data_IF_341973740304
#
_entry.id   IF_341973740304
#
_cell.length_a   1.000
_cell.length_b   1.000
_cell.length_c   1.000
_cell.angle_alpha   90.00
_cell.angle_beta   90.00
_cell.angle_gamma   90.00
#
_symmetry.space_group_name_H-M   'P 1'
#
loop_
_entity.id
_entity.type
_entity.pdbx_description
1 polymer ?
#
# COMPACT_ATOMS: atom_id res chain seq x y z
N UNK A 1 21.06 -47.13 -12.60
CA UNK A 1 21.07 -45.39 -12.31
C UNK A 1 21.01 -45.03 -13.45
N UNK A 2 20.26 -44.29 -14.63
CA UNK A 2 19.67 -44.27 -15.89
C UNK A 2 20.03 -42.73 -15.66
N UNK A 3 21.76 -41.95 -15.69
CA UNK A 3 22.01 -40.54 -15.76
C UNK A 3 21.83 -40.14 -17.35
N UNK A 4 20.83 -39.24 -17.23
CA UNK A 4 19.92 -38.46 -18.53
C UNK A 4 20.71 -37.53 -18.31
N UNK A 5 21.16 -37.03 -19.62
CA UNK A 5 22.29 -36.21 -20.22
C UNK A 5 21.58 -34.45 -19.91
N UNK A 6 22.35 -34.04 -19.70
CA UNK A 6 21.66 -32.46 -19.85
C UNK A 6 20.79 -32.16 -20.78
N UNK A 7 21.23 -31.77 -22.47
CA UNK A 7 20.81 -31.91 -23.40
C UNK A 7 19.10 -32.32 -23.94
N UNK A 8 18.79 -33.42 -23.05
CA UNK A 8 17.56 -34.09 -23.14
C UNK A 8 17.02 -33.99 -21.93
N UNK A 9 17.31 -33.27 -21.07
CA UNK A 9 16.67 -32.50 -19.89
C UNK A 9 15.90 -31.18 -20.29
N UNK A 10 17.04 -30.67 -20.83
CA UNK A 10 16.20 -28.94 -21.88
C UNK A 10 15.08 -29.66 -22.98
N UNK A 11 15.27 -30.83 -23.37
CA UNK A 11 14.12 -30.98 -24.60
C UNK A 11 13.09 -31.40 -23.99
N UNK A 12 12.80 -32.40 -22.96
CA UNK A 12 12.12 -32.60 -22.21
C UNK A 12 11.35 -31.37 -21.54
N UNK A 13 11.45 -30.68 -21.05
CA UNK A 13 11.55 -29.61 -20.27
C UNK A 13 10.83 -28.41 -21.23
N UNK A 14 11.26 -28.32 -22.75
CA UNK A 14 10.75 -27.53 -23.67
C UNK A 14 8.94 -28.47 -24.09
N UNK A 15 9.31 -29.29 -24.83
CA UNK A 15 8.60 -30.25 -24.96
C UNK A 15 7.32 -30.32 -23.92
N UNK A 16 7.81 -30.22 -22.38
CA UNK A 16 6.97 -30.19 -21.36
C UNK A 16 6.13 -29.29 -21.14
N UNK A 17 6.78 -28.12 -21.81
CA UNK A 17 6.00 -26.09 -21.76
C UNK A 17 5.34 -26.00 -22.80
N UNK A 18 5.81 -26.70 -23.95
CA UNK A 18 4.69 -26.77 -25.28
C UNK A 18 3.72 -27.39 -25.15
N UNK A 19 3.12 -28.74 -24.47
CA UNK A 19 2.26 -29.61 -23.94
C UNK A 19 1.77 -28.71 -22.97
N UNK A 20 2.49 -27.96 -21.77
CA UNK A 20 1.70 -27.42 -20.97
C UNK A 20 0.94 -26.33 -21.55
N UNK A 21 1.27 -26.19 -22.25
CA UNK A 21 0.77 -25.08 -22.76
C UNK A 21 -0.01 -24.93 -24.09
N UNK A 22 0.23 -25.90 -24.57
CA UNK A 22 -1.31 -26.57 -25.49
C UNK A 22 -2.30 -27.44 -24.96
N UNK A 23 -2.22 -27.87 -23.62
CA UNK A 23 -3.35 -28.30 -23.04
C UNK A 23 -3.77 -27.14 -22.11
N UNK A 24 -3.16 -26.43 -21.57
CA UNK A 24 -3.72 -25.42 -20.84
C UNK A 24 -4.90 -24.51 -21.89
N UNK A 25 -3.86 -24.18 -22.99
CA UNK A 25 -5.07 -23.84 -24.35
C UNK A 25 -6.37 -24.73 -24.63
N UNK A 26 -6.41 -25.75 -24.49
CA UNK A 26 -7.38 -27.08 -25.55
C UNK A 26 -8.34 -26.65 -24.03
N UNK A 27 -7.55 -27.18 -22.67
CA UNK A 27 -8.27 -26.74 -21.38
C UNK A 27 -9.19 -25.69 -20.90
N UNK A 28 -8.75 -24.17 -21.64
CA UNK A 28 -8.76 -23.17 -21.51
C UNK A 28 -11.02 -22.98 -22.57
N UNK A 29 -10.25 -23.68 -23.80
CA UNK A 29 -10.93 -23.86 -24.61
C UNK A 29 -12.40 -24.51 -24.13
N UNK A 30 -12.12 -26.19 -23.51
CA UNK A 30 -13.19 -26.87 -23.58
C UNK A 30 -14.08 -26.19 -22.18
N UNK A 31 -13.85 -25.63 -21.04
CA UNK A 31 -14.51 -24.83 -20.00
C UNK A 31 -15.34 -23.92 -20.69
N UNK A 32 -14.85 -23.59 -21.52
CA UNK A 32 -16.05 -22.38 -22.55
C UNK A 32 -17.35 -22.98 -22.63
N UNK A 33 -18.45 -22.65 -21.91
CA UNK A 33 -19.53 -23.59 -22.02
C UNK A 33 -19.95 -23.65 -23.67
N UNK A 34 -20.75 -24.45 -24.66
CA UNK A 34 -20.76 -24.30 -26.04
C UNK A 34 -21.61 -23.05 -25.73
N UNK A 35 -21.32 -21.96 -26.46
CA UNK A 35 -22.38 -20.93 -27.13
C UNK A 35 -23.65 -21.48 -27.81
N UNK A 36 -24.45 -21.98 -27.54
CA UNK A 36 -25.59 -22.59 -27.77
C UNK A 36 -26.13 -21.57 -28.93
N UNK A 37 -27.55 -21.88 -29.92
CA UNK A 37 -28.03 -20.74 -30.52
C UNK A 37 -28.88 -20.27 -29.64
N UNK A 38 -28.68 -18.95 -29.14
CA UNK A 38 -29.32 -18.05 -27.85
C UNK A 38 -28.37 -17.29 -27.60
N UNK A 39 -26.72 -17.46 -27.87
CA UNK A 39 -25.88 -16.19 -27.32
C UNK A 39 -26.64 -14.82 -26.83
N UNK A 40 -26.99 -14.43 -25.82
CA UNK A 40 -27.47 -13.01 -25.78
C UNK A 40 -26.11 -12.02 -26.05
N UNK A 41 -26.10 -11.31 -27.26
CA UNK A 41 -25.30 -10.19 -27.47
C UNK A 41 -24.26 -9.84 -26.24
N UNK A 42 -23.53 -9.82 -26.48
CA UNK A 42 -22.25 -8.89 -25.30
C UNK A 42 -23.15 -7.31 -24.90
N UNK A 43 -23.72 -7.30 -23.34
CA UNK A 43 -24.23 -6.31 -22.79
C UNK A 43 -23.29 -4.86 -22.66
N UNK A 44 -21.79 -5.59 -22.68
CA UNK A 44 -21.26 -4.16 -22.35
C UNK A 44 -20.83 -3.33 -24.08
N UNK A 45 -21.36 -2.17 -24.75
CA UNK A 45 -20.86 -1.50 -25.28
C UNK A 45 -20.25 0.21 -25.24
N UNK A 46 -19.37 0.71 -26.11
CA UNK A 46 -19.13 1.85 -26.09
C UNK A 46 -18.05 2.76 -24.41
N UNK A 47 -18.27 3.10 -24.28
CA UNK A 47 -17.62 4.09 -22.72
C UNK A 47 -18.08 3.56 -21.35
N UNK A 48 -17.35 2.41 -20.89
CA UNK A 48 -17.50 2.36 -19.75
C UNK A 48 -16.80 2.76 -18.09
N UNK A 49 -17.31 4.15 -17.77
CA UNK A 49 -16.89 4.94 -16.51
C UNK A 49 -16.72 4.36 -15.30
N UNK A 50 -15.40 4.59 -15.25
CA UNK A 50 -14.88 4.12 -13.70
C UNK A 50 -14.06 5.31 -13.22
N UNK A 51 -14.90 5.63 -11.88
CA UNK A 51 -14.22 6.83 -11.26
C UNK A 51 -13.21 6.69 -10.34
N UNK A 52 -12.21 7.74 -9.92
CA UNK A 52 -10.89 7.69 -9.21
C UNK A 52 -10.72 8.30 -8.03
N UNK A 53 -10.74 8.30 -7.09
CA UNK A 53 -10.99 9.20 -6.17
C UNK A 53 -9.16 9.44 -5.04
N UNK A 54 -8.29 10.48 -5.61
CA UNK A 54 -7.38 10.32 -5.84
C UNK A 54 -6.75 11.59 -5.21
N UNK A 55 -5.72 11.43 -4.04
CA UNK A 55 -5.46 12.72 -3.09
C UNK A 55 -4.25 13.82 -4.13
N UNK A 56 -4.99 14.16 -5.10
CA UNK A 56 -4.17 14.78 -6.05
C UNK A 56 -3.39 16.40 -5.33
N UNK A 57 -3.63 16.58 -4.32
CA UNK A 57 -3.62 17.88 -3.25
C UNK A 57 -3.61 17.37 -1.69
N UNK A 58 -3.04 17.66 -0.78
CA UNK A 58 -2.69 17.44 0.59
C UNK A 58 -1.72 16.72 0.62
N UNK A 59 -1.74 15.84 2.26
CA UNK A 59 -0.66 15.36 2.79
C UNK A 59 -0.61 13.72 2.39
N UNK A 60 -0.90 13.44 1.15
CA UNK A 60 -1.11 12.57 0.30
C UNK A 60 -0.73 12.67 -0.90
N UNK A 61 0.01 13.97 -1.61
CA UNK A 61 -0.05 14.23 -2.81
C UNK A 61 1.23 13.34 -3.78
N UNK A 62 2.12 13.14 -2.62
CA UNK A 62 3.15 12.39 -3.44
C UNK A 62 2.68 10.77 -3.78
N UNK A 63 1.43 10.30 -3.29
CA UNK A 63 1.21 8.96 -3.74
C UNK A 63 0.62 9.35 -4.81
N UNK A 64 -0.97 9.94 -4.61
CA UNK A 64 -1.96 10.34 -5.36
C UNK A 64 -1.43 10.57 -6.93
N UNK A 65 -0.06 11.25 -7.07
CA UNK A 65 0.46 11.42 -8.38
C UNK A 65 1.37 10.09 -8.99
N UNK A 66 1.82 9.18 -8.19
CA UNK A 66 1.85 7.85 -8.52
C UNK A 66 0.69 6.74 -8.82
N UNK A 67 -0.50 7.35 -8.28
CA UNK A 67 -1.19 6.56 -8.20
C UNK A 67 -2.12 7.11 -9.55
N UNK A 68 -2.05 7.85 -10.07
CA UNK A 68 -2.91 8.61 -11.20
C UNK A 68 -2.02 8.11 -12.53
N UNK A 69 -0.75 7.89 -12.18
CA UNK A 69 0.01 7.46 -13.07
C UNK A 69 -0.10 6.18 -13.62
N UNK A 70 0.22 5.54 -12.61
CA UNK A 70 -0.32 4.33 -12.82
C UNK A 70 -1.24 3.57 -13.00
N UNK A 71 -2.53 4.16 -12.98
CA UNK A 71 -4.41 4.41 -13.51
C UNK A 71 -4.42 4.82 -14.62
N UNK A 72 -3.77 5.93 -15.44
CA UNK A 72 -3.92 6.36 -17.23
C UNK A 72 -2.84 5.05 -17.42
N UNK A 73 -2.05 4.68 -17.19
CA UNK A 73 -1.55 3.36 -17.96
C UNK A 73 -2.33 1.93 -17.99
N UNK A 74 -2.40 1.86 -16.83
CA UNK A 74 -3.61 1.01 -16.59
C UNK A 74 -5.10 0.63 -17.91
N UNK A 75 -5.14 1.89 -18.03
CA UNK A 75 -6.63 2.91 -18.45
C UNK A 75 -6.22 2.22 -19.87
N UNK A 76 -5.07 2.75 -20.40
CA UNK A 76 -4.28 2.27 -21.84
C UNK A 76 -4.36 0.82 -22.40
N UNK A 77 -3.48 0.20 -21.21
CA UNK A 77 -3.36 -1.43 -21.54
C UNK A 77 -4.50 -1.99 -21.66
N UNK A 78 -5.36 -1.83 -20.77
CA UNK A 78 -6.53 -2.29 -21.05
C UNK A 78 -7.03 -2.29 -21.92
N UNK A 79 -7.35 -1.07 -22.40
CA UNK A 79 -8.02 -0.58 -23.56
C UNK A 79 -7.16 -1.49 -24.73
N UNK A 80 -6.14 -1.22 -24.63
CA UNK A 80 -5.27 -2.05 -25.49
C UNK A 80 -5.69 -3.27 -26.20
N UNK A 81 -5.94 -4.59 -24.95
CA UNK A 81 -6.46 -5.93 -24.45
C UNK A 81 -7.76 -5.52 -25.21
N UNK A 82 -8.49 -5.09 -24.50
CA UNK A 82 -10.04 -4.95 -24.89
C UNK A 82 -10.11 -5.03 -26.85
N UNK A 83 -9.44 -4.04 -27.39
CA UNK A 83 -9.62 -3.92 -28.72
C UNK A 83 -8.39 -5.11 -29.74
N UNK A 84 -7.84 -5.32 -28.62
CA UNK A 84 -7.14 -6.40 -29.60
C UNK A 84 -8.34 -7.85 -29.45
N UNK A 85 -8.89 -8.03 -28.60
CA UNK A 85 -9.86 -9.43 -28.48
C UNK A 85 -11.01 -8.72 -29.44
N UNK A 86 -11.23 -7.59 -30.02
CA UNK A 86 -12.64 -7.34 -30.57
C UNK A 86 -13.93 -6.93 -30.01
N UNK A 87 -13.67 -6.21 -28.72
CA UNK A 87 -14.50 -5.94 -27.57
C UNK A 87 -14.88 -4.58 -28.47
N UNK A 88 -16.49 -4.18 -28.02
CA UNK A 88 -17.15 -3.24 -28.70
C UNK A 88 -17.19 -1.82 -27.30
N UNK A 89 -16.17 -2.00 -26.06
CA UNK A 89 -16.78 -1.31 -25.12
C UNK A 89 -15.17 -0.58 -24.47
N UNK A 90 -14.57 -0.28 -24.27
CA UNK A 90 -13.47 0.41 -23.46
C UNK A 90 -13.95 1.07 -22.24
N UNK A 91 -13.05 1.01 -21.28
CA UNK A 91 -12.51 1.81 -20.20
C UNK A 91 -12.50 3.26 -20.68
N UNK A 92 -13.40 4.50 -19.77
CA UNK A 92 -12.93 5.88 -19.32
C UNK A 92 -12.83 6.11 -18.04
N UNK A 93 -11.28 6.45 -17.41
CA UNK A 93 -11.22 6.90 -16.30
C UNK A 93 -11.51 8.67 -15.93
N UNK A 94 -12.49 8.72 -14.80
CA UNK A 94 -13.08 9.68 -14.47
C UNK A 94 -12.57 10.35 -13.03
N UNK A 95 -11.01 11.15 -12.98
CA UNK A 95 -10.32 10.86 -12.16
C UNK A 95 -10.81 12.28 -11.20
N UNK A 96 -11.06 12.21 -9.61
CA UNK A 96 -11.44 13.27 -8.78
C UNK A 96 -10.56 13.51 -7.72
N UNK A 97 -9.95 14.78 -7.56
CA UNK A 97 -9.07 15.22 -6.64
C UNK A 97 -9.86 14.76 -4.76
N UNK A 98 -9.51 14.14 -3.96
CA UNK A 98 -10.15 13.89 -2.53
C UNK A 98 -9.45 14.79 -1.66
N UNK A 99 -8.29 15.30 -2.26
CA UNK A 99 -7.27 16.52 -1.03
C UNK A 99 -6.62 15.97 -0.16
N UNK A 100 -6.74 14.18 0.15
CA UNK A 100 -6.80 13.87 1.74
C UNK A 100 -7.91 14.45 3.07
N UNK A 101 -8.95 14.72 1.72
CA UNK A 101 -10.06 15.69 2.94
C UNK A 101 -10.93 14.60 3.20
N UNK A 102 -11.63 14.09 4.02
CA UNK A 102 -12.97 13.17 4.12
C UNK A 102 -13.86 13.53 3.28
N UNK A 103 -14.85 14.57 4.23
CA UNK A 103 -15.70 15.59 3.03
C UNK A 103 -15.30 15.57 1.28
N UNK A 104 -14.49 16.40 0.88
CA UNK A 104 -14.17 16.40 -0.25
C UNK A 104 -14.27 14.75 -0.99
N UNK A 105 -13.72 14.16 -0.48
CA UNK A 105 -13.68 12.34 -0.61
C UNK A 105 -15.28 12.32 -0.97
N UNK A 106 -16.52 12.72 0.06
CA UNK A 106 -17.60 11.78 -0.03
C UNK A 106 -18.25 12.82 -0.90
N UNK A 107 -18.26 14.42 -1.41
CA UNK A 107 -18.56 15.03 -2.18
C UNK A 107 -18.35 14.69 -3.67
N UNK A 108 -17.20 14.60 -3.31
CA UNK A 108 -16.13 13.81 -5.07
C UNK A 108 -16.86 12.50 -5.59
N UNK A 109 -17.02 11.68 -4.40
CA UNK A 109 -18.01 10.18 -4.99
C UNK A 109 -19.29 10.88 -4.86
N UNK A 110 -20.00 11.50 -4.44
CA UNK A 110 -21.68 11.74 -4.86
C UNK A 110 -21.29 12.58 -6.57
N UNK A 111 -20.76 13.43 -6.50
CA UNK A 111 -19.91 13.78 -8.05
C UNK A 111 -19.84 12.34 -8.96
N UNK A 112 -19.51 11.79 -8.84
CA UNK A 112 -19.18 11.09 -9.55
C UNK A 112 -20.04 9.55 -9.94
N UNK A 113 -21.02 9.71 -8.36
CA UNK A 113 -22.19 8.56 -8.95
C UNK A 113 -23.20 9.57 -9.42
N UNK A 114 -23.43 10.44 -9.38
CA UNK A 114 -24.29 11.27 -10.11
C UNK A 114 -24.41 11.67 -11.70
N UNK A 115 -22.80 10.92 -11.96
CA UNK A 115 -22.50 10.71 -13.91
C UNK A 115 -23.02 8.83 -13.56
N UNK A 116 -23.49 8.40 -12.81
CA UNK A 116 -23.94 6.40 -12.70
C UNK A 116 -22.62 6.02 -13.10
N UNK A 117 -21.68 6.40 -12.20
CA UNK A 117 -20.39 5.46 -12.01
C UNK A 117 -20.38 4.64 -10.50
N UNK A 118 -20.76 3.52 -11.16
CA UNK A 118 -20.53 2.62 -9.55
C UNK A 118 -19.70 1.67 -9.42
N UNK A 119 -17.90 2.11 -9.90
CA UNK A 119 -16.27 1.46 -9.86
C UNK A 119 -15.85 2.60 -9.53
N UNK A 120 -15.09 2.52 -8.24
CA UNK A 120 -14.49 3.84 -8.19
C UNK A 120 -13.37 3.06 -7.39
N UNK A 121 -11.98 3.32 -8.15
CA UNK A 121 -10.66 3.42 -7.10
C UNK A 121 -10.41 4.22 -6.72
N UNK A 122 -9.71 3.98 -5.09
CA UNK A 122 -9.80 5.10 -3.87
C UNK A 122 -10.98 5.13 -2.94
N UNK A 123 -10.91 6.10 -2.55
CA UNK A 123 -10.10 7.16 -1.92
C UNK A 123 -8.77 6.12 -1.02
N UNK A 124 -7.56 7.07 -1.27
CA UNK A 124 -6.73 6.75 -0.50
C UNK A 124 -6.54 6.25 1.40
N UNK A 125 -6.66 7.18 2.30
CA UNK A 125 -6.75 7.08 3.37
C UNK A 125 -7.84 6.62 4.01
N UNK A 126 -7.65 5.91 5.28
CA UNK A 126 -9.08 5.26 6.09
C UNK A 126 -9.95 6.14 6.42
N UNK A 127 -9.25 7.27 6.93
CA UNK A 127 -9.93 8.41 7.29
C UNK A 127 -11.40 8.87 5.84
N UNK A 128 -10.70 9.11 4.62
CA UNK A 128 -11.73 9.23 3.55
C UNK A 128 -12.64 7.81 3.26
N UNK A 129 -11.93 6.70 3.63
CA UNK A 129 -12.86 5.33 3.26
C UNK A 129 -13.87 4.89 4.30
N UNK A 130 -13.32 5.94 5.75
CA UNK A 130 -14.56 5.97 6.59
C UNK A 130 -15.54 6.65 5.87
N UNK A 131 -15.60 7.74 5.67
CA UNK A 131 -16.35 8.76 5.51
C UNK A 131 -17.26 8.63 3.91
N UNK A 132 -16.78 8.19 3.33
CA UNK A 132 -17.35 7.59 2.19
C UNK A 132 -18.47 6.29 1.82
N UNK A 133 -18.10 5.63 3.50
CA UNK A 133 -18.38 3.82 3.28
C UNK A 133 -19.75 3.77 3.60
N UNK A 134 -20.80 4.21 4.14
CA UNK A 134 -22.02 4.72 4.11
C UNK A 134 -23.32 4.90 2.65
N UNK A 135 -22.19 5.56 2.33
CA UNK A 135 -22.42 6.15 1.13
C UNK A 135 -22.58 5.18 0.02
N UNK A 136 -21.49 4.75 -0.02
CA UNK A 136 -20.77 3.35 -1.08
C UNK A 136 -22.05 2.40 -1.07
N UNK A 137 -22.11 1.90 0.54
CA UNK A 137 -22.98 0.89 0.86
C UNK A 137 -24.61 1.23 0.68
N UNK A 138 -24.97 2.14 0.95
CA UNK A 138 -26.25 2.04 0.28
C UNK A 138 -26.57 2.59 -1.05
N UNK A 139 -25.80 2.72 -1.84
CA UNK A 139 -25.83 2.85 -3.52
C UNK A 139 -25.43 1.74 -4.64
N UNK A 140 -24.86 1.16 -3.59
CA UNK A 140 -24.18 0.17 -4.02
C UNK A 140 -23.14 0.54 -5.21
N UNK A 141 -22.53 0.98 -4.99
CA UNK A 141 -21.22 1.42 -5.35
C UNK A 141 -19.82 0.48 -4.94
N UNK A 142 -18.97 -0.07 -5.86
CA UNK A 142 -17.94 -0.61 -5.65
C UNK A 142 -16.81 -0.30 -5.12
N UNK A 143 -16.04 -0.18 -4.61
CA UNK A 143 -14.67 0.64 -4.14
C UNK A 143 -13.57 0.13 -3.60
N UNK A 144 -12.57 0.29 -4.56
CA UNK A 144 -11.16 -1.02 -4.36
C UNK A 144 -9.96 0.35 -3.81
N UNK A 145 -10.02 0.43 -2.55
CA UNK A 145 -8.66 0.90 -1.75
C UNK A 145 -7.49 0.59 -2.14
N UNK A 146 -6.50 1.56 -2.48
CA UNK A 146 -4.93 0.50 -2.72
C UNK A 146 -4.51 0.81 -1.64
N UNK A 147 -4.70 1.53 -0.58
CA UNK A 147 -3.94 1.65 0.63
C UNK A 147 -4.72 1.55 2.44
N UNK A 148 -6.11 1.92 2.43
CA UNK A 148 -6.21 2.01 3.40
C UNK A 148 -6.35 1.07 4.43
N UNK A 149 -5.90 0.80 5.46
CA UNK A 149 -5.09 0.03 6.23
C UNK A 149 -5.53 -0.17 7.52
N UNK A 150 -6.35 0.57 8.33
CA UNK A 150 -6.84 0.35 9.46
C UNK A 150 -8.11 -0.61 9.47
N UNK A 151 -7.60 -1.27 10.92
CA UNK A 151 -8.36 -2.49 11.05
C UNK A 151 -9.86 -2.32 11.36
N UNK A 152 -10.71 -1.02 11.70
CA UNK A 152 -11.67 -0.89 11.65
C UNK A 152 -12.49 -0.58 10.91
N UNK A 153 -11.82 -0.71 9.39
CA UNK A 153 -12.62 -1.04 8.42
C UNK A 153 -12.47 -2.09 7.79
N UNK A 154 -11.99 -3.03 8.40
CA UNK A 154 -11.98 -4.67 8.06
C UNK A 154 -13.92 -5.23 8.33
N UNK A 155 -14.61 -5.08 7.50
CA UNK A 155 -16.08 -4.77 7.39
C UNK A 155 -17.02 -5.97 6.53
N UNK A 156 -16.53 -7.10 6.80
CA UNK A 156 -17.38 -8.26 5.92
C UNK A 156 -18.82 -7.78 5.31
N UNK A 157 -18.78 -7.89 4.03
CA UNK A 157 -20.18 -7.66 3.21
C UNK A 157 -20.63 -6.79 2.19
N UNK A 158 -19.77 -5.38 3.51
CA UNK A 158 -19.74 -4.02 2.83
C UNK A 158 -19.08 -3.93 1.18
N UNK A 159 -19.24 -2.64 0.60
CA UNK A 159 -18.95 -2.16 -0.45
C UNK A 159 -17.09 -1.93 -0.73
N UNK A 160 -16.71 -2.27 0.25
CA UNK A 160 -14.67 -1.65 0.16
C UNK A 160 -14.24 -2.67 0.17
N UNK A 161 -13.37 -2.75 -0.99
CA UNK A 161 -12.16 -3.70 -1.05
C UNK A 161 -11.04 -3.19 -1.13
N UNK A 162 -9.86 -3.52 -0.43
CA UNK A 162 -8.57 -3.14 -0.02
C UNK A 162 -7.40 -3.78 -0.56
N UNK A 163 -6.75 -3.20 -1.31
CA UNK A 163 -5.59 -4.07 -2.06
C UNK A 163 -4.19 -4.02 -0.98
N UNK A 164 -4.46 -3.53 0.25
CA UNK A 164 -3.13 -3.81 1.06
C UNK A 164 -4.00 -4.38 2.30
N UNK A 165 -2.80 -5.20 2.91
CA UNK A 165 -3.16 -6.15 4.06
C UNK A 165 -3.62 -4.77 5.50
N UNK A 166 -4.08 -5.12 5.98
CA UNK A 166 -5.05 -4.26 7.38
C UNK A 166 -3.59 -4.15 8.59
N UNK A 167 -3.06 -2.64 8.83
CA UNK A 167 -2.53 -2.50 10.21
C UNK A 167 -2.14 -3.31 10.98
N UNK A 168 -2.87 -4.58 11.37
CA UNK A 168 -2.75 -5.48 12.31
C UNK A 168 -1.41 -6.35 12.05
N UNK A 169 -1.33 -6.22 10.67
CA UNK A 169 0.20 -6.96 9.53
C UNK A 169 1.39 -5.75 9.87
N UNK A 170 1.28 -4.47 9.25
CA UNK A 170 1.86 -3.72 9.86
C UNK A 170 2.55 -2.95 11.10
N UNK A 171 1.60 -3.43 11.83
CA UNK A 171 1.89 -2.81 13.61
C UNK A 171 3.48 -4.02 13.96
N UNK A 172 3.05 -5.48 13.57
CA UNK A 172 4.04 -6.23 13.55
C UNK A 172 5.22 -5.72 12.95
N UNK A 173 5.40 -5.63 12.26
CA UNK A 173 6.56 -5.34 11.38
C UNK A 173 7.52 -3.80 12.17
N UNK A 174 6.77 -2.70 12.21
CA UNK A 174 7.31 -1.42 13.14
C UNK A 174 7.65 -2.13 14.24
N UNK A 175 6.97 -3.02 15.17
CA UNK A 175 7.67 -3.09 16.15
C UNK A 175 8.55 -4.03 16.34
N UNK A 176 8.71 -5.09 15.45
CA UNK A 176 9.73 -5.41 15.07
C UNK A 176 11.06 -4.92 14.37
N UNK A 177 10.88 -3.83 14.23
CA UNK A 177 11.76 -2.44 13.64
C UNK A 177 12.54 -1.76 14.65
N UNK A 178 11.58 -1.28 15.76
CA UNK A 178 11.92 -1.20 16.48
C UNK A 178 12.95 -1.74 18.05
N UNK A 179 12.01 -2.96 17.73
CA UNK A 179 12.75 -4.21 18.83
C UNK A 179 14.68 -4.63 18.30
N UNK A 180 14.27 -4.79 17.16
CA UNK A 180 16.12 -5.36 16.39
C UNK A 180 17.11 -3.93 16.58
N UNK A 181 16.30 -2.92 16.54
CA UNK A 181 16.92 -1.31 16.53
C UNK A 181 17.67 -1.21 18.13
N UNK A 182 17.00 -2.38 19.20
CA UNK A 182 17.55 -2.44 20.70
C UNK A 182 16.30 -1.47 21.36
N UNK A 183 15.27 -1.35 20.94
CA UNK A 183 14.41 -0.59 22.22
C UNK A 183 13.90 -1.08 22.21
N UNK A 184 13.63 -0.55 23.77
CA UNK A 184 12.89 -1.72 24.84
C UNK A 184 11.71 -0.32 25.00
N UNK A 185 11.46 0.94 25.17
CA UNK A 185 10.59 1.73 25.46
C UNK A 185 10.25 2.65 24.21
N UNK A 186 9.10 2.47 24.11
CA UNK A 186 8.80 3.09 22.52
C UNK A 186 7.74 3.95 22.45
N UNK A 187 8.46 5.15 22.16
CA UNK A 187 7.25 6.73 22.53
C UNK A 187 6.52 6.54 21.41
N UNK A 188 5.01 6.43 21.09
CA UNK A 188 4.46 6.95 20.07
C UNK A 188 3.94 8.27 19.86
N UNK A 189 4.61 8.46 18.96
CA UNK A 189 3.50 9.94 18.06
C UNK A 189 2.92 9.77 16.71
N UNK A 190 1.73 10.52 16.51
CA UNK A 190 0.72 9.36 15.99
C UNK A 190 -0.18 10.22 15.05
N UNK A 191 -0.94 10.37 14.00
CA UNK A 191 -1.82 11.26 13.57
C UNK A 191 -3.17 10.97 14.04
N UNK A 192 -4.15 11.95 14.94
CA UNK A 192 -5.27 11.06 15.33
C UNK A 192 -6.21 11.36 14.90
N UNK A 193 -6.61 10.23 13.34
CA UNK A 193 -7.47 9.76 12.92
C UNK A 193 -7.56 8.37 13.06
N UNK A 194 -8.59 7.72 12.09
CA UNK A 194 -9.01 6.39 12.00
C UNK A 194 -8.24 5.35 11.71
N UNK A 195 -6.90 5.99 10.73
CA UNK A 195 -5.48 5.46 10.54
C UNK A 195 -4.73 5.41 11.52
N UNK A 196 -4.18 6.44 11.86
CA UNK A 196 -3.07 6.39 13.26
C UNK A 196 -3.40 5.75 14.33
N UNK A 197 -4.65 6.14 15.02
CA UNK A 197 -5.10 5.46 16.07
C UNK A 197 -5.28 4.10 15.73
N UNK A 198 -5.75 3.74 14.77
CA UNK A 198 -5.39 1.85 14.41
C UNK A 198 -4.20 1.58 14.40
N UNK A 199 -3.16 1.69 13.20
CA UNK A 199 -1.66 1.54 13.58
C UNK A 199 -0.67 1.65 14.83
N UNK A 200 -1.38 3.31 15.83
CA UNK A 200 -0.83 3.12 17.04
C UNK A 200 -0.98 1.97 17.87
N UNK A 201 -2.01 1.63 17.79
CA UNK A 201 -2.65 0.39 18.41
C UNK A 201 -2.01 -0.76 18.52
N UNK A 202 -2.07 -1.19 17.15
CA UNK A 202 -1.82 -2.68 16.26
C UNK A 202 0.28 -2.51 16.43
N UNK A 203 0.59 -1.00 16.10
CA UNK A 203 2.14 -1.45 17.20
C UNK A 203 2.65 -1.44 18.67
N UNK A 204 1.63 -1.22 19.44
CA UNK A 204 1.57 -1.14 21.06
C UNK A 204 1.69 -2.37 21.23
N UNK A 205 0.56 -3.06 20.83
CA UNK A 205 0.06 -4.82 21.28
C UNK A 205 0.94 -5.15 20.55
N UNK A 206 1.40 -5.25 19.11
CA UNK A 206 2.61 -5.76 18.67
C UNK A 206 3.78 -5.97 19.55
N UNK A 207 4.57 -4.92 19.73
CA UNK A 207 5.30 -4.33 20.38
C UNK A 207 5.62 -5.40 22.29
N UNK A 208 4.50 -5.09 22.50
CA UNK A 208 4.01 -5.53 24.05
C UNK A 208 4.40 -7.23 24.20
N UNK A 209 3.77 -7.68 23.44
CA UNK A 209 3.54 -9.49 23.06
C UNK A 209 5.30 -9.76 22.34
N UNK A 210 5.76 -9.31 21.75
CA UNK A 210 7.65 -9.03 21.42
C UNK A 210 8.01 -9.27 22.90
N UNK A 211 7.83 -7.96 23.08
CA UNK A 211 8.74 -8.36 24.37
C UNK A 211 8.49 -9.32 25.78
N UNK A 212 7.23 -9.78 25.96
CA UNK A 212 7.07 -10.88 26.56
C UNK A 212 7.13 -12.31 25.73
N UNK A 213 7.24 -12.56 24.55
CA UNK A 213 7.53 -13.63 24.31
C UNK A 213 9.17 -13.77 24.23
N UNK A 214 9.84 -12.36 24.49
CA UNK A 214 11.10 -12.64 24.51
C UNK A 214 11.57 -12.71 26.05
N UNK A 215 10.87 -12.27 26.95
CA UNK A 215 11.50 -12.50 28.11
C UNK A 215 12.54 -11.33 28.31
N UNK A 216 11.67 -9.94 27.79
CA UNK A 216 12.22 -8.49 27.55
C UNK A 216 11.37 -7.49 28.54
N UNK A 217 11.91 -6.59 29.44
CA UNK A 217 11.49 -5.82 30.34
C UNK A 217 11.04 -4.27 29.50
N UNK A 218 10.32 -3.90 29.23
CA UNK A 218 10.28 -2.73 28.23
C UNK A 218 8.42 -2.16 28.16
N UNK A 219 7.93 -1.24 27.46
CA UNK A 219 7.11 -0.45 27.74
C UNK A 219 6.43 -0.02 26.19
N UNK A 220 5.42 0.32 25.81
CA UNK A 220 5.19 1.68 24.72
C UNK A 220 4.40 2.61 25.58
N UNK A 221 4.72 3.89 25.61
CA UNK A 221 4.25 5.12 26.66
C UNK A 221 3.70 5.96 25.54
N UNK A 222 2.37 6.37 25.50
CA UNK A 222 2.11 6.86 25.08
C UNK A 222 1.97 8.69 24.70
N UNK A 223 2.90 9.00 23.95
CA UNK A 223 3.64 10.30 23.71
C UNK A 223 2.53 11.38 23.32
N UNK A 224 2.19 11.49 21.86
CA UNK A 224 2.05 12.64 20.74
C UNK A 224 0.91 12.20 20.27
N UNK A 225 -0.71 12.10 20.45
CA UNK A 225 -1.65 12.66 19.50
C UNK A 225 -1.65 13.92 19.02
N UNK A 226 -1.63 13.86 17.59
CA UNK A 226 -1.52 15.14 17.20
C UNK A 226 -3.16 15.02 16.34
N UNK A 227 -3.86 16.83 15.97
CA UNK A 227 -4.68 17.10 15.24
C UNK A 227 -4.16 16.62 13.54
N UNK A 228 -4.65 15.73 12.78
CA UNK A 228 -4.66 15.70 11.39
C UNK A 228 -4.64 17.13 10.76
N UNK A 229 -4.87 18.20 11.32
CA UNK A 229 -4.95 19.57 10.35
C UNK A 229 -3.77 20.27 11.04
N UNK A 230 -2.87 20.03 11.97
CA UNK A 230 -1.96 20.53 12.36
C UNK A 230 -0.83 20.97 10.98
N UNK A 231 -0.62 22.11 11.66
CA UNK A 231 0.45 22.76 10.25
C UNK A 231 1.59 23.08 11.08
N UNK A 232 2.02 22.90 12.17
CA UNK A 232 2.54 23.65 12.71
C UNK A 232 3.01 22.32 14.42
N UNK A 233 4.44 21.93 14.50
CA UNK A 233 4.53 21.16 15.52
C UNK A 233 5.25 21.65 16.85
N UNK A 234 5.67 22.50 17.39
CA UNK A 234 6.76 22.54 17.82
C UNK A 234 6.71 22.51 19.35
N UNK A 235 4.69 22.21 19.57
CA UNK A 235 4.51 22.25 21.11
C UNK A 235 4.50 20.66 21.22
N UNK A 236 4.22 19.62 19.89
CA UNK A 236 4.73 18.50 20.05
C UNK A 236 5.49 17.52 20.29
N UNK A 237 6.56 18.60 19.45
CA UNK A 237 8.38 18.00 19.34
C UNK A 237 8.42 18.60 20.54
N UNK A 238 7.98 19.93 21.61
CA UNK A 238 8.70 20.22 22.88
C UNK A 238 8.11 18.81 23.81
N UNK A 239 6.59 18.74 23.69
CA UNK A 239 6.22 17.51 24.66
C UNK A 239 7.09 15.99 24.35
N UNK A 240 7.12 15.52 22.83
CA UNK A 240 8.05 14.63 22.79
C UNK A 240 9.28 14.76 23.34
N UNK A 241 10.03 15.85 23.17
CA UNK A 241 11.58 16.12 23.82
C UNK A 241 11.37 15.81 25.18
N UNK A 242 10.74 16.30 25.93
CA UNK A 242 10.49 15.97 27.47
C UNK A 242 10.26 14.51 28.00
N UNK A 243 9.67 13.54 27.13
CA UNK A 243 9.29 12.78 27.51
C UNK A 243 10.27 11.88 27.19
N UNK A 244 11.35 11.85 25.84
CA UNK A 244 12.32 10.96 25.47
C UNK A 244 13.89 10.73 26.16
N UNK A 245 13.56 12.85 26.95
CA UNK A 245 14.64 13.11 28.22
C UNK A 245 14.50 12.16 29.23
N UNK A 246 13.20 11.89 30.04
CA UNK A 246 12.99 11.54 30.85
C UNK A 246 13.49 10.03 30.90
N UNK A 247 12.82 9.33 29.81
CA UNK A 247 13.11 8.07 29.67
C UNK A 247 14.54 7.66 29.64
N UNK A 248 15.04 8.62 28.38
CA UNK A 248 16.66 8.52 28.24
C UNK A 248 17.42 8.38 29.71
N UNK A 249 17.12 9.45 30.30
CA UNK A 249 18.01 9.13 31.53
C UNK A 249 17.75 8.26 32.67
N UNK A 250 16.66 7.65 32.39
CA UNK A 250 16.14 6.39 33.23
C UNK A 250 16.49 5.00 32.72
N UNK A 251 16.49 5.03 31.76
CA UNK A 251 16.90 3.72 31.10
C UNK A 251 18.14 3.43 29.96
N UNK A 252 18.45 4.82 29.39
CA UNK A 252 19.46 4.89 28.22
C UNK A 252 19.49 5.02 27.13
N UNK A 253 19.83 5.83 26.52
CA UNK A 253 19.14 6.06 24.92
C UNK A 253 19.29 5.06 23.73
N UNK A 254 20.07 3.93 24.45
CA UNK A 254 20.28 2.72 23.32
C UNK A 254 18.51 1.81 23.33
N UNK A 255 18.06 2.20 24.54
CA UNK A 255 16.69 1.26 24.75
C UNK A 255 15.44 2.05 24.80
N UNK A 256 15.81 3.53 24.21
CA UNK A 256 14.24 4.41 24.10
C UNK A 256 14.45 4.30 22.12
N UNK A 257 13.12 4.40 22.11
CA UNK A 257 13.12 5.52 20.09
C UNK A 257 11.60 5.53 19.76
N UNK A 258 10.93 6.05 19.47
CA UNK A 258 10.14 6.85 18.62
C UNK A 258 9.23 5.99 17.68
N UNK A 259 7.80 5.62 17.85
CA UNK A 259 7.02 4.97 16.47
C UNK A 259 6.35 6.40 15.70
N UNK A 260 6.74 6.72 15.22
CA UNK A 260 6.18 8.48 14.11
C UNK A 260 5.25 7.78 12.82
N UNK A 261 4.01 8.15 13.14
CA UNK A 261 3.01 7.36 12.25
C UNK A 261 2.06 9.01 12.08
N UNK A 262 2.61 9.14 10.60
CA UNK A 262 1.83 9.79 9.94
C UNK A 262 1.95 10.13 8.14
N UNK A 263 1.42 10.82 7.68
CA UNK A 263 1.72 11.65 6.28
C UNK A 263 2.69 12.51 5.95
N UNK A 264 2.71 12.90 4.94
CA UNK A 264 3.75 14.34 4.35
C UNK A 264 3.72 15.22 5.66
N UNK A 265 2.90 15.98 6.31
CA UNK A 265 3.51 16.29 8.08
C UNK A 265 4.16 16.07 8.60
N UNK A 266 4.81 14.82 8.63
CA UNK A 266 5.67 14.55 8.99
C UNK A 266 7.01 15.23 8.78
N UNK A 267 7.30 15.82 7.43
CA UNK A 267 7.89 16.66 6.91
C UNK A 267 7.89 17.82 8.02
N UNK A 268 7.05 18.61 8.31
CA UNK A 268 7.11 19.81 9.29
C UNK A 268 7.30 19.16 11.04
N UNK A 269 6.74 17.92 11.23
CA UNK A 269 7.20 17.52 12.77
C UNK A 269 8.65 17.10 12.56
N UNK A 270 9.77 16.39 12.01
CA UNK A 270 10.48 16.39 11.76
C UNK A 270 11.55 17.65 12.37
N UNK A 271 11.20 18.59 10.98
CA UNK A 271 12.10 19.90 11.21
C UNK A 271 11.72 20.41 13.01
N UNK A 272 10.55 20.44 12.93
CA UNK A 272 10.10 21.11 14.74
C UNK A 272 11.34 19.81 15.55
N UNK A 273 11.37 18.88 15.40
CA UNK A 273 11.81 17.94 16.42
C UNK A 273 13.82 17.86 16.17
N UNK A 274 13.86 18.95 15.19
CA UNK A 274 15.33 19.17 15.03
C UNK A 274 15.87 20.30 15.82
N UNK A 275 15.20 20.74 16.49
CA UNK A 275 15.39 22.18 17.21
C UNK A 275 15.62 21.37 18.68
N UNK A 276 15.43 19.78 19.33
CA UNK A 276 15.89 18.98 20.11
C UNK A 276 16.38 17.67 20.20
N UNK A 277 18.13 18.25 20.07
CA UNK A 277 19.37 17.07 20.46
C UNK A 277 18.97 15.80 20.43
N UNK A 278 18.04 15.64 21.76
CA UNK A 278 17.80 14.52 22.36
C UNK A 278 17.00 13.76 21.07
N UNK A 279 15.87 14.10 20.51
CA UNK A 279 15.15 13.48 19.51
C UNK A 279 16.25 12.98 18.47
N UNK A 280 17.04 13.34 18.35
CA UNK A 280 18.49 12.89 17.03
C UNK A 280 19.32 11.73 18.03
N UNK A 281 18.95 11.32 19.02
CA UNK A 281 20.00 10.52 19.79
C UNK A 281 19.07 9.26 19.75
N UNK A 282 18.10 9.14 19.64
CA UNK A 282 17.39 7.75 19.63
C UNK A 282 16.67 7.25 18.43
N UNK A 283 16.32 6.01 18.60
CA UNK A 283 16.25 5.37 17.13
C UNK A 283 14.78 5.40 16.51
N UNK A 284 14.13 5.67 15.66
CA UNK A 284 12.95 6.26 15.25
C UNK A 284 12.29 5.18 14.01
N UNK A 285 11.10 4.63 14.33
CA UNK A 285 10.28 4.06 13.09
C UNK A 285 9.07 5.14 12.82
N UNK A 286 9.25 5.13 11.37
CA UNK A 286 8.17 4.93 10.53
C UNK A 286 6.81 4.41 10.33
N UNK A 287 6.28 4.85 9.22
CA UNK A 287 5.14 4.02 9.20
C UNK A 287 5.05 4.21 7.28
N UNK A 288 4.15 3.23 6.79
CA UNK A 288 3.34 3.20 4.86
C UNK A 288 3.26 4.76 4.88
N UNK A 289 2.61 5.57 5.99
CA UNK A 289 2.52 7.15 5.26
C UNK A 289 3.80 7.81 5.13
N UNK A 290 4.86 7.37 5.80
CA UNK A 290 5.81 8.18 5.67
C UNK A 290 7.00 7.55 4.41
N UNK A 291 6.82 6.23 3.70
CA UNK A 291 7.64 5.27 3.37
C UNK A 291 7.45 6.13 1.72
N UNK A 292 8.57 6.75 1.17
CA UNK A 292 8.26 7.61 -0.59
C UNK A 292 7.98 8.83 0.08
N UNK A 293 7.75 9.20 0.82
CA UNK A 293 7.67 10.76 0.98
C UNK A 293 8.50 11.64 0.36
N UNK A 294 8.34 12.43 -0.44
CA UNK A 294 9.28 12.91 -1.68
C UNK A 294 9.72 14.29 -1.07
N UNK A 295 9.40 14.89 -0.02
CA UNK A 295 9.47 16.05 0.52
C UNK A 295 10.97 15.46 1.92
N UNK A 296 10.74 14.65 2.24
CA UNK A 296 12.21 13.49 3.00
C UNK A 296 13.16 13.85 2.39
N UNK A 297 13.29 13.62 1.27
CA UNK A 297 14.59 13.03 0.18
C UNK A 297 14.85 14.80 -0.43
N UNK A 298 13.96 15.27 -0.61
CA UNK A 298 14.78 17.17 -1.07
C UNK A 298 15.00 18.00 -0.27
N UNK A 299 14.74 17.77 0.82
CA UNK A 299 15.30 18.41 2.05
C UNK A 299 16.99 17.82 2.21
N UNK A 300 17.89 18.25 1.99
CA UNK A 300 19.44 17.59 2.38
C UNK A 300 18.99 17.01 4.30
N UNK A 301 19.17 18.02 5.50
CA UNK A 301 19.28 18.31 6.38
C UNK A 301 17.94 16.91 7.17
N UNK A 302 16.68 17.42 6.36
CA UNK A 302 15.96 16.01 6.62
C UNK A 302 16.32 14.68 6.26
N UNK A 303 16.77 14.62 5.31
CA UNK A 303 17.15 13.48 4.70
C UNK A 303 18.25 12.78 5.96
N UNK A 304 19.28 13.46 6.29
CA UNK A 304 20.79 13.15 7.29
C UNK A 304 19.99 13.07 8.68
N UNK A 305 18.83 14.12 9.01
CA UNK A 305 18.12 13.65 9.85
C UNK A 305 17.04 11.96 9.88
N UNK A 306 17.05 11.86 9.37
CA UNK A 306 16.51 10.15 9.03
C UNK A 306 17.18 9.16 9.14
N UNK A 307 18.36 9.48 8.43
CA UNK A 307 19.55 8.52 8.47
C UNK A 307 20.08 8.64 9.18
N UNK A 308 20.51 9.72 10.19
CA UNK A 308 20.94 9.99 11.67
C UNK A 308 19.81 9.00 12.88
N UNK A 309 18.90 8.92 13.17
CA UNK A 309 18.05 8.06 13.69
C UNK A 309 17.31 6.61 13.20
N UNK A 310 17.68 6.84 11.69
CA UNK A 310 17.44 5.19 11.20
C UNK A 310 15.68 5.36 10.99
N UNK A 311 15.44 5.65 10.16
CA UNK A 311 13.61 6.27 10.44
C UNK A 311 13.81 5.18 9.06
N UNK A 312 13.14 4.16 9.83
CA UNK A 312 12.65 2.93 8.86
C UNK A 312 11.31 2.79 8.21
N UNK A 313 10.74 3.40 7.26
CA UNK A 313 9.36 3.50 7.29
C UNK A 313 8.68 1.98 6.51
N UNK A 314 8.02 1.03 7.26
CA UNK A 314 7.59 -0.33 6.85
C UNK A 314 6.44 0.08 6.11
N UNK A 315 6.23 -0.31 4.62
CA UNK A 315 5.01 0.04 3.70
C UNK A 315 5.07 -2.04 3.18
N UNK A 316 4.00 -2.12 2.80
CA UNK A 316 3.45 -3.36 2.33
C UNK A 316 4.29 -3.64 0.77
N UNK A 317 5.11 -4.69 1.29
CA UNK A 317 6.27 -5.71 -0.24
C UNK A 317 5.21 -5.65 -1.46
N UNK A 318 5.54 -5.34 -2.63
CA UNK A 318 4.83 -6.18 -3.63
C UNK A 318 5.40 -7.42 -3.76
N UNK A 319 4.71 -8.01 -5.01
CA UNK A 319 5.46 -9.47 -5.05
C UNK A 319 5.96 -9.24 -6.43
N UNK A 320 6.98 -9.97 -6.70
CA UNK A 320 7.74 -10.10 -8.12
C UNK A 320 6.91 -10.29 -8.97
N UNK A 321 6.94 -9.22 -10.18
CA UNK A 321 6.27 -9.40 -11.33
C UNK A 321 6.46 -8.47 -12.22
N UNK A 322 6.76 -9.07 -13.76
CA UNK A 322 6.71 -8.45 -15.13
C UNK A 322 5.83 -6.99 -15.36
N UNK A 323 4.54 -7.02 -14.76
CA UNK A 323 3.85 -5.49 -14.66
C UNK A 323 4.18 -4.88 -13.50
N UNK A 324 4.89 -5.17 -12.56
CA UNK A 324 5.51 -4.22 -11.79
C UNK A 324 6.70 -3.14 -12.30
N UNK A 325 7.79 -4.34 -13.01
CA UNK A 325 8.48 -3.23 -14.01
C UNK A 325 8.06 -2.25 -14.78
N UNK A 326 6.61 -2.46 -15.44
CA UNK A 326 6.29 -1.86 -16.36
C UNK A 326 5.53 -0.28 -16.35
N UNK A 327 4.85 -0.51 -14.74
CA UNK A 327 3.98 0.45 -13.97
C UNK A 327 5.08 1.20 -13.18
N UNK A 328 6.52 0.46 -13.16
CA UNK A 328 7.20 1.61 -12.05
C UNK A 328 8.20 2.08 -13.36
N UNK A 329 8.32 2.30 -14.63
CA UNK A 329 9.07 2.72 -15.58
C UNK A 329 7.68 3.36 -16.25
N UNK A 330 6.73 3.52 -16.13
CA UNK A 330 5.61 4.53 -16.70
C UNK A 330 5.31 5.61 -15.38
N UNK A 331 5.86 5.43 -14.22
CA UNK A 331 5.50 6.64 -13.12
C UNK A 331 7.27 7.00 -13.26
N UNK A 332 8.17 6.42 -12.94
CA UNK A 332 9.77 6.77 -13.36
C UNK A 332 9.84 7.85 -14.33
N UNK A 333 8.99 7.54 -15.82
CA UNK A 333 9.24 8.15 -17.09
C UNK A 333 8.21 9.77 -16.97
N UNK A 334 7.19 9.70 -16.28
CA UNK A 334 6.56 11.05 -16.14
C UNK A 334 6.73 11.78 -14.67
N UNK A 335 7.26 10.86 -13.34
CA UNK A 335 7.73 12.02 -12.42
C UNK A 335 8.59 11.96 -12.21
N UNK A 336 10.19 11.14 -12.64
CA UNK A 336 11.48 11.42 -12.40
C UNK A 336 11.61 10.53 -11.16
N UNK A 337 11.02 10.22 -10.64
CA UNK A 337 10.78 9.02 -9.34
C UNK A 337 10.81 7.43 -9.51
N UNK A 338 11.05 6.74 -8.61
CA UNK A 338 10.13 5.21 -8.38
C UNK A 338 8.74 5.79 -7.71
N UNK A 339 8.06 4.80 -8.17
CA UNK A 339 6.66 4.77 -6.85
C UNK A 339 6.68 3.79 -5.69
N UNK A 340 5.62 4.49 -4.94
CA UNK A 340 5.45 3.50 -4.05
C UNK A 340 4.66 2.26 -4.18
N UNK A 341 4.83 0.59 -3.15
CA UNK A 341 3.72 -0.16 -3.26
C UNK A 341 2.27 0.10 -3.80
N UNK A 342 1.83 1.43 -3.46
CA UNK A 342 0.32 1.94 -3.56
C UNK A 342 -0.13 1.91 -5.28
N UNK A 343 0.65 2.69 -5.95
CA UNK A 343 0.51 2.78 -7.15
C UNK A 343 0.33 1.06 -8.23
N UNK A 344 0.72 0.58 -8.05
CA UNK A 344 0.92 -1.13 -8.31
C UNK A 344 -0.41 -1.63 -7.98
N UNK A 345 -1.32 -1.31 -6.49
CA UNK A 345 -2.37 -1.63 -6.18
C UNK A 345 -3.28 -0.81 -7.18
N UNK A 346 -3.02 0.36 -7.26
CA UNK A 346 -3.96 1.30 -8.15
C UNK A 346 -4.29 0.81 -9.30
N UNK A 347 -3.24 0.23 -10.35
CA UNK A 347 -3.15 -0.31 -11.43
C UNK A 347 -3.75 -1.80 -11.45
N UNK A 348 -3.43 -2.83 -10.25
CA UNK A 348 -4.48 -3.68 -9.85
C UNK A 348 -5.93 -3.76 -9.97
N UNK A 349 -6.28 -2.76 -9.16
CA UNK A 349 -7.68 -2.51 -8.95
C UNK A 349 -8.19 -2.07 -10.06
N UNK A 350 -7.72 -0.91 -11.25
CA UNK A 350 -8.42 -0.71 -12.35
C UNK A 350 -8.52 -2.20 -13.24
N UNK A 351 -7.00 -3.29 -13.22
CA UNK A 351 -7.69 -4.33 -14.50
C UNK A 351 -8.01 -5.11 -13.58
N UNK A 352 -8.52 -5.50 -12.32
CA UNK A 352 -9.30 -6.55 -11.57
C UNK A 352 -10.74 -5.89 -11.68
N UNK A 353 -11.75 -4.93 -12.23
CA UNK A 353 -12.21 -4.60 -12.19
C UNK A 353 -12.98 -4.60 -13.52
N UNK A 354 -11.70 -4.20 -14.42
CA UNK A 354 -11.62 -4.91 -15.86
C UNK A 354 -12.30 -5.84 -16.37
N UNK A 355 -11.57 -7.01 -15.70
CA UNK A 355 -11.95 -8.53 -15.68
C UNK A 355 -12.53 -8.95 -15.09
N UNK A 356 -13.56 -8.58 -14.08
CA UNK A 356 -15.03 -8.66 -13.72
C UNK A 356 -15.56 -7.98 -14.70
N UNK A 357 -15.51 -7.36 -15.28
CA UNK A 357 -16.74 -6.82 -15.85
C UNK A 357 -17.10 -7.23 -17.36
N UNK A 358 -15.85 -7.69 -17.78
CA UNK A 358 -15.58 -8.85 -19.02
C UNK A 358 -16.01 -10.11 -18.54
N UNK A 359 -15.89 -10.47 -17.57
CA UNK A 359 -16.78 -11.75 -16.97
C UNK A 359 -18.47 -11.78 -17.13
N UNK A 360 -18.69 -10.45 -16.80
CA UNK A 360 -20.40 -10.50 -16.13
C UNK A 360 -20.70 -9.81 -17.54
N UNK A 361 -19.98 -9.10 -18.24
CA UNK A 361 -20.29 -8.80 -19.76
C UNK A 361 -21.44 -7.34 -18.96
N UNK A 362 -21.72 -7.09 -17.80
CA UNK A 362 -22.50 -5.97 -17.82
C UNK A 362 -21.79 -5.19 -16.95
N UNK A 363 -22.83 -3.62 -16.85
CA UNK A 363 -22.13 -2.65 -15.53
C UNK A 363 -23.10 -3.18 -14.64
N UNK A 364 -22.75 -3.83 -14.02
CA UNK A 364 -23.54 -3.92 -13.01
C UNK A 364 -22.66 -4.64 -11.79
N UNK A 365 -22.59 -3.41 -10.68
CA UNK A 365 -21.71 -3.31 -9.64
C UNK A 365 -21.87 -4.42 -8.50
N UNK A 366 -23.05 -4.95 -8.68
CA UNK A 366 -23.51 -5.96 -7.61
C UNK A 366 -22.87 -7.26 -8.05
N UNK A 367 -22.91 -7.58 -9.60
CA UNK A 367 -22.52 -8.88 -9.42
C UNK A 367 -20.97 -8.82 -9.76
N UNK A 368 -20.21 -7.79 -10.45
CA UNK A 368 -18.64 -7.55 -10.26
C UNK A 368 -18.33 -7.78 -8.85
N UNK A 369 -18.88 -7.43 -8.04
CA UNK A 369 -18.75 -7.22 -6.77
C UNK A 369 -18.68 -8.71 -6.28
N UNK A 370 -19.69 -9.87 -6.35
CA UNK A 370 -19.85 -11.51 -6.57
C UNK A 370 -18.80 -11.92 -6.93
N UNK A 371 -18.17 -11.82 -7.85
CA UNK A 371 -17.09 -12.76 -8.74
C UNK A 371 -15.37 -11.55 -8.23
N UNK A 372 -15.56 -10.34 -7.95
CA UNK A 372 -14.30 -9.88 -7.64
C UNK A 372 -12.97 -10.57 -6.44
N UNK A 373 -13.22 -11.41 -5.61
CA UNK A 373 -12.12 -11.91 -4.98
C UNK A 373 -11.86 -13.24 -5.64
N UNK A 374 -12.78 -13.86 -6.78
CA UNK A 374 -12.25 -15.08 -7.18
C UNK A 374 -11.78 -14.26 -8.52
N UNK A 375 -11.90 -12.91 -9.25
CA UNK A 375 -11.04 -12.46 -10.18
C UNK A 375 -9.44 -12.54 -9.58
N UNK A 376 -8.98 -11.48 -8.37
CA UNK A 376 -8.36 -10.94 -7.98
C UNK A 376 -7.25 -12.50 -7.36
N UNK A 377 -8.03 -13.84 -7.21
CA UNK A 377 -7.49 -14.97 -6.99
C UNK A 377 -6.70 -15.65 -7.85
N UNK A 378 -6.95 -15.15 -9.39
CA UNK A 378 -6.86 -15.72 -10.40
C UNK A 378 -5.72 -14.61 -11.53
N UNK A 379 -5.62 -13.54 -10.88
CA UNK A 379 -4.59 -12.56 -11.22
C UNK A 379 -3.32 -12.26 -10.61
N UNK A 380 -2.78 -12.20 -11.43
CA UNK A 380 -1.14 -11.75 -10.79
C UNK A 380 -1.09 -10.93 -11.76
N UNK A 381 -1.06 -9.64 -11.02
CA UNK A 381 -0.82 -8.15 -11.59
C UNK A 381 0.72 -7.40 -10.96
N UNK A 382 0.52 -5.97 -10.73
CA UNK A 382 1.64 -5.41 -10.60
C UNK A 382 2.52 -5.40 -9.54
N UNK A 383 1.39 -5.72 -8.20
CA UNK A 383 1.75 -5.82 -7.16
C UNK A 383 1.95 -7.47 -6.57
N UNK A 384 2.01 -8.19 -7.20
CA UNK A 384 1.84 -9.76 -7.69
C UNK A 384 0.38 -10.50 -7.47
N UNK A 385 0.93 -11.71 -6.69
CA UNK A 385 -0.47 -12.53 -6.56
C UNK A 385 -0.68 -11.96 -5.14
N UNK A 386 -2.13 -11.57 -4.40
CA UNK A 386 -2.94 -12.31 -3.50
C UNK A 386 -4.30 -12.38 -3.80
N UNK A 387 -4.28 -12.39 -1.89
CA UNK A 387 -5.93 -12.98 -1.47
C UNK A 387 -6.88 -12.24 -1.34
N UNK A 388 -7.76 -12.02 -0.89
CA UNK A 388 -8.62 -11.09 -0.40
C UNK A 388 -9.44 -12.17 0.87
N UNK A 389 -9.41 -11.68 1.90
CA UNK A 389 -9.77 -12.34 3.40
C UNK A 389 -11.48 -12.28 2.99
N UNK A 390 -12.14 -12.66 4.19
CA UNK A 390 -13.58 -11.94 4.25
C UNK A 390 -14.04 -10.93 4.58
N UNK A 391 -13.29 -9.89 4.76
CA UNK A 391 -13.84 -8.66 4.49
C UNK A 391 -13.90 -8.18 3.58
N UNK A 392 -12.44 -8.47 2.63
CA UNK A 392 -12.35 -7.95 0.95
C UNK A 392 -11.05 -7.01 1.27
N UNK A 393 -9.99 -7.65 2.19
CA UNK A 393 -8.67 -6.78 2.65
C UNK A 393 -7.67 -7.62 1.92
N UNK A 394 -7.01 -7.78 1.53
CA UNK A 394 -5.45 -8.23 1.04
C UNK A 394 -4.99 -9.26 2.41
N UNK A 395 -5.19 -10.31 2.29
CA UNK A 395 -5.56 -11.02 3.48
C UNK A 395 -4.00 -11.68 4.00
N UNK A 396 -2.66 -11.15 3.42
CA UNK A 396 -0.99 -11.03 3.65
C UNK A 396 -0.11 -10.64 3.22
N UNK A 397 0.74 -10.20 3.84
CA UNK A 397 2.18 -9.55 3.22
C UNK A 397 3.11 -9.40 3.57
N UNK A 398 4.14 -9.31 3.26
CA UNK A 398 5.33 -8.50 3.74
C UNK A 398 5.66 -7.49 3.77
N UNK A 399 6.53 -6.94 4.45
CA UNK A 399 6.76 -5.29 4.71
C UNK A 399 8.19 -5.01 4.37
N UNK A 400 8.42 -3.52 3.26
CA UNK A 400 9.39 -3.31 2.61
C UNK A 400 9.97 -2.17 3.69
N UNK A 401 11.28 -1.97 4.21
CA UNK A 401 11.41 -1.56 5.40
C UNK A 401 12.54 0.07 4.58
N UNK A 402 11.96 1.00 4.16
CA UNK A 402 12.17 2.20 3.38
C UNK A 402 13.00 2.87 4.45
N UNK A 403 14.06 3.96 3.86
CA UNK A 403 14.77 4.91 4.35
C UNK A 403 15.20 5.95 3.36
N UNK A 404 15.60 6.99 3.74
CA UNK A 404 16.18 8.37 2.93
C UNK A 404 17.85 7.94 2.72
N UNK A 405 17.97 7.92 1.73
CA UNK A 405 19.50 7.58 1.60
C UNK A 405 20.30 8.45 0.86
N UNK A 406 21.62 8.75 1.04
CA UNK A 406 22.32 8.85 0.10
C UNK A 406 22.89 8.43 -1.31
N UNK A 407 22.38 9.06 -2.13
CA UNK A 407 22.78 8.48 -3.79
C UNK A 407 23.78 9.32 -4.55
N UNK A 408 23.72 9.26 -5.39
CA UNK A 408 25.15 9.93 -6.58
C UNK A 408 24.18 11.04 -7.14
N UNK A 409 24.87 12.15 -6.34
CA UNK A 409 23.78 13.32 -6.75
C UNK A 409 23.12 14.43 -5.04
N UNK A 410 22.36 13.47 -4.53
CA UNK A 410 21.68 13.81 -3.42
C UNK A 410 21.09 12.88 -2.67
N UNK A 411 20.20 12.95 -2.16
CA UNK A 411 19.25 11.88 -1.84
C UNK A 411 18.08 11.13 -2.34
N UNK A 412 17.64 9.70 -2.09
CA UNK A 412 16.44 8.99 -2.23
C UNK A 412 16.60 7.87 -1.37
N UNK A 413 14.72 7.41 -1.52
CA UNK A 413 14.62 6.15 -0.74
C UNK A 413 15.21 5.06 -0.86
N UNK A 414 15.78 4.40 -0.14
CA UNK A 414 16.32 2.68 -0.30
C UNK A 414 15.46 2.03 0.52
N UNK A 415 15.01 0.85 -0.17
CA UNK A 415 15.28 -0.68 0.79
C UNK A 415 16.16 -1.19 1.78
N UNK A 416 16.13 -0.95 2.94
CA UNK A 416 16.79 -1.62 3.73
C UNK A 416 16.73 -3.01 3.98
N UNK A 417 15.60 -3.18 3.85
CA UNK A 417 15.17 -4.45 4.38
C UNK A 417 13.90 -5.34 4.06
N UNK A 418 13.50 -6.52 4.30
CA UNK A 418 12.31 -6.98 4.25
C UNK A 418 11.77 -7.24 5.63
N UNK A 419 10.69 -7.24 6.16
CA UNK A 419 9.80 -7.78 7.02
C UNK A 419 9.88 -8.92 6.26
N UNK A 420 9.27 -10.21 7.08
CA UNK A 420 8.83 -11.22 6.62
C UNK A 420 7.64 -11.66 7.50
N UNK A 421 6.34 -11.52 7.57
CA UNK A 421 5.12 -11.82 8.00
C UNK A 421 4.68 -12.99 8.64
N UNK A 422 4.96 -14.00 8.08
CA UNK A 422 5.05 -15.55 8.80
C UNK A 422 6.37 -15.91 9.66
N UNK A 423 7.51 -15.73 9.27
CA UNK A 423 8.42 -15.77 10.04
C UNK A 423 8.65 -14.84 11.39
N UNK A 424 8.08 -13.57 10.90
CA UNK A 424 8.23 -12.52 11.57
C UNK A 424 9.91 -12.07 12.10
N UNK A 425 10.44 -11.93 10.95
CA UNK A 425 12.00 -11.63 10.79
C UNK A 425 12.08 -10.57 9.72
N UNK A 426 13.17 -10.07 10.15
CA UNK A 426 13.67 -9.28 8.99
C UNK A 426 14.71 -9.81 7.61
N UNK A 427 14.84 -9.75 6.96
CA UNK A 427 15.88 -9.92 5.88
C UNK A 427 16.30 -8.56 5.61
N UNK A 428 17.79 -8.27 6.27
CA UNK A 428 18.11 -6.99 5.85
C UNK A 428 18.80 -6.60 4.72
N UNK A 429 18.84 -5.40 3.87
CA UNK A 429 20.00 -5.41 2.50
C UNK A 429 21.18 -5.45 3.17
N UNK A 430 22.56 -6.30 2.31
CA UNK A 430 23.42 -6.19 2.39
C UNK A 430 24.33 -5.08 3.02
N UNK A 431 24.13 -3.50 1.89
CA UNK A 431 23.80 -2.32 2.13
C UNK A 431 23.86 -1.99 3.10
N UNK A 432 22.50 -2.05 3.66
CA UNK A 432 22.08 -1.32 4.87
C UNK A 432 23.16 -1.85 6.19
N UNK A 433 23.16 -3.45 6.61
CA UNK A 433 23.96 -4.57 6.97
C UNK A 433 25.32 -3.82 7.14
N UNK A 434 26.20 -3.28 5.87
CA UNK A 434 27.23 -2.48 5.95
C UNK A 434 27.69 -1.32 6.74
N UNK A 435 26.10 -0.52 6.36
CA UNK A 435 25.98 0.96 6.74
C UNK A 435 26.37 1.02 8.07
N UNK A 436 25.12 -0.04 8.93
CA UNK A 436 25.02 0.60 10.26
C UNK A 436 26.27 -0.20 11.20
N UNK A 437 26.99 -0.91 10.72
CA UNK A 437 28.47 -1.87 11.18
C UNK A 437 29.10 -0.22 11.77
#
# INVERSE_FOLDING_TARGET
>A
MVVISKPLVAVLFVIGLVIGVAVGYAVAATIAPPVGPGAVAPTLKGEVPIGALLPLTGVLSSYGENDKVALEFAEKEINEWLKARGEEWYIKLYVEDSATDPKTALDKLMTLHGKGIKFIIGPMSSAEVSEIKSYADANNILVVSQSSTSPALAIEGDWIFRYVPTDLVQGPAAARVAYDQGVRYLVQVWRGDTWGDGLARATREAFLNLLKKTGQTGDVIEGVRYDPAAKEFSAEAAKLASLITDLVNKYGKDKVGIDAIGFEEMIAFIAAAKAYPILSEVKWVGSDGTAGVSGLVKEADLAEFCIKVQFLSPINAPGASPHLEKVKKAVREKLGRDPEPYAYNSYDGLWTIALALDMVDKYDSKAVKDILPEVVKRYYGASGYFELDAAGDKAFGDYELWIPWRVDGGYDWKIAGIWHGVTDTIEWAPWWTAAVK
#
